data_IF_350830175963
#
_entry.id   IF_350830175963
#
_cell.length_a   1.000
_cell.length_b   1.000
_cell.length_c   1.000
_cell.angle_alpha   90.00
_cell.angle_beta   90.00
_cell.angle_gamma   90.00
#
_symmetry.space_group_name_H-M   'P 1'
#
loop_
_entity.id
_entity.type
_entity.pdbx_description
1 polymer ?
#
# COMPACT_ATOMS: atom_id res chain seq x y z
N UNK A 1 2.13 -26.25 -3.86
CA UNK A 1 2.11 -25.54 -5.09
C UNK A 1 2.89 -24.87 -5.39
N UNK A 2 3.81 -25.06 -6.30
CA UNK A 2 5.37 -24.75 -6.63
C UNK A 2 4.74 -23.36 -7.41
N UNK A 3 5.43 -21.95 -6.67
CA UNK A 3 5.93 -21.30 -6.90
C UNK A 3 6.59 -20.83 -8.20
N UNK A 4 6.38 -20.71 -8.90
CA UNK A 4 7.14 -20.41 -10.18
C UNK A 4 7.92 -19.30 -9.44
N UNK A 5 9.38 -19.67 -9.93
CA UNK A 5 10.41 -18.91 -9.45
C UNK A 5 10.22 -17.32 -9.83
N UNK A 6 10.13 -16.11 -9.37
CA UNK A 6 10.46 -14.97 -10.05
C UNK A 6 11.05 -14.72 -10.96
N UNK A 7 10.44 -14.78 -12.19
CA UNK A 7 11.68 -14.43 -13.38
C UNK A 7 12.85 -13.88 -13.04
N UNK A 8 14.12 -14.36 -13.26
CA UNK A 8 15.21 -13.03 -12.82
C UNK A 8 15.28 -12.43 -13.93
N UNK A 9 15.39 -10.47 -13.21
CA UNK A 9 15.29 -9.56 -13.96
C UNK A 9 16.85 -9.01 -14.09
N UNK A 10 17.08 -8.90 -15.36
CA UNK A 10 18.93 -8.12 -15.60
C UNK A 10 18.78 -6.83 -15.12
N UNK A 11 19.21 -6.08 -13.88
CA UNK A 11 18.82 -4.87 -13.33
C UNK A 11 19.78 -3.99 -14.11
N UNK A 12 20.40 -4.50 -15.17
CA UNK A 12 21.34 -3.48 -16.39
C UNK A 12 20.57 -3.56 -17.66
N UNK A 13 19.37 -3.59 -17.59
CA UNK A 13 18.44 -3.85 -18.94
C UNK A 13 17.79 -2.71 -18.54
N UNK A 14 16.80 -2.09 -19.17
CA UNK A 14 16.02 -0.91 -19.82
C UNK A 14 14.23 -1.66 -19.59
N UNK A 15 13.72 -2.24 -18.42
CA UNK A 15 12.43 -2.33 -18.57
C UNK A 15 11.08 -1.52 -18.68
N UNK A 16 10.72 -1.42 -19.49
CA UNK A 16 9.58 -0.19 -19.90
C UNK A 16 8.10 -0.64 -18.60
N UNK A 17 8.47 -1.34 -17.26
CA UNK A 17 7.49 -1.24 -16.49
C UNK A 17 8.44 -0.56 -15.15
N UNK A 18 9.67 -0.53 -14.99
CA UNK A 18 10.27 -0.18 -13.77
C UNK A 18 11.06 1.04 -14.67
N UNK A 19 11.76 1.41 -15.30
CA UNK A 19 11.98 2.77 -15.96
C UNK A 19 11.08 3.81 -17.07
N UNK A 20 10.05 3.60 -16.05
CA UNK A 20 8.97 4.25 -16.82
C UNK A 20 9.04 5.99 -16.20
N UNK A 21 9.10 7.35 -17.00
CA UNK A 21 9.29 8.37 -16.70
C UNK A 21 8.23 9.37 -17.33
N UNK A 22 8.02 10.12 -16.47
CA UNK A 22 6.80 11.07 -16.29
C UNK A 22 5.83 11.54 -14.70
N UNK A 23 5.09 11.67 -14.54
CA UNK A 23 4.28 11.92 -13.24
C UNK A 23 4.05 10.52 -12.33
N UNK A 24 5.06 10.39 -11.02
CA UNK A 24 4.77 9.26 -10.31
C UNK A 24 3.06 9.35 -9.78
N UNK A 25 2.10 8.94 -9.74
CA UNK A 25 1.14 8.79 -8.68
C UNK A 25 0.98 7.60 -8.25
N UNK A 26 1.01 7.96 -6.43
CA UNK A 26 0.41 6.73 -5.55
C UNK A 26 -0.95 6.39 -5.23
N UNK A 27 -1.50 5.60 -5.86
CA UNK A 27 -2.61 5.26 -5.35
C UNK A 27 -2.89 4.58 -4.04
N UNK A 28 -3.89 5.42 -3.32
CA UNK A 28 -4.14 5.27 -2.06
C UNK A 28 -5.89 4.64 -1.50
N UNK A 29 -6.34 4.40 -0.38
CA UNK A 29 -7.26 4.23 -0.09
C UNK A 29 -7.69 5.12 1.13
N UNK A 30 -8.97 5.05 1.34
CA UNK A 30 -8.98 5.81 3.23
C UNK A 30 -9.43 4.16 3.97
N UNK A 31 -9.61 4.25 4.85
CA UNK A 31 -9.25 3.12 5.59
C UNK A 31 -9.68 3.85 7.51
N UNK A 32 -10.21 2.28 8.03
CA UNK A 32 -10.38 2.68 9.58
C UNK A 32 -9.01 2.16 10.04
N UNK A 33 -9.00 3.05 11.50
CA UNK A 33 -8.14 2.32 12.43
C UNK A 33 -8.26 1.96 14.00
N UNK A 34 -8.41 1.44 14.43
CA UNK A 34 -8.87 1.40 16.17
C UNK A 34 -7.81 2.72 16.77
N UNK A 35 -8.45 2.93 17.82
CA UNK A 35 -7.62 4.35 18.48
C UNK A 35 -7.75 3.57 20.05
N UNK A 36 -8.66 2.27 20.41
CA UNK A 36 -8.67 1.61 21.96
C UNK A 36 -7.25 1.15 21.81
N UNK A 37 -6.28 0.86 21.07
CA UNK A 37 -5.00 0.47 20.95
C UNK A 37 -3.68 1.07 21.58
N UNK A 38 -3.00 0.84 21.91
CA UNK A 38 -1.36 1.64 22.21
C UNK A 38 -0.85 2.83 21.07
N UNK A 39 -1.10 3.68 21.06
CA UNK A 39 -0.61 5.08 20.39
C UNK A 39 0.30 4.35 19.00
N UNK A 40 1.03 3.85 19.29
CA UNK A 40 2.48 3.14 18.50
C UNK A 40 1.47 1.78 17.59
N UNK A 41 0.08 1.21 17.92
CA UNK A 41 -0.30 0.75 16.83
C UNK A 41 -1.71 1.07 16.16
N UNK A 42 -1.79 2.80 16.89
CA UNK A 42 -2.81 3.18 15.70
C UNK A 42 -2.62 3.73 15.14
N UNK A 43 -3.41 4.00 13.50
CA UNK A 43 -2.76 4.06 12.17
C UNK A 43 -3.08 5.84 12.35
N UNK A 44 -2.15 6.39 11.55
CA UNK A 44 -2.64 8.11 11.60
C UNK A 44 -3.78 8.76 11.18
N UNK A 45 -3.87 9.91 12.08
CA UNK A 45 -5.16 10.37 11.65
C UNK A 45 -4.82 11.24 10.15
N UNK A 46 -5.90 11.40 9.39
CA UNK A 46 -6.26 12.22 8.23
C UNK A 46 -5.54 13.66 8.24
N UNK A 47 -4.84 13.93 7.59
CA UNK A 47 -4.27 15.30 7.33
C UNK A 47 -4.18 16.03 6.12
N UNK A 48 -3.43 17.23 5.78
CA UNK A 48 -3.81 18.01 4.45
C UNK A 48 -4.94 17.79 3.65
N UNK A 49 -5.32 17.56 2.42
CA UNK A 49 -6.25 17.99 1.55
C UNK A 49 -7.77 16.40 1.53
N UNK A 50 -6.81 15.43 2.71
CA UNK A 50 -7.94 14.08 2.96
C UNK A 50 -8.82 14.45 3.74
N UNK A 51 -10.04 13.46 3.63
CA UNK A 51 -11.08 13.61 4.27
C UNK A 51 -12.65 14.47 3.78
N UNK A 52 -12.26 15.04 2.58
CA UNK A 52 -13.25 15.79 2.06
C UNK A 52 -14.50 14.94 2.10
N UNK A 53 -16.10 14.83 2.17
CA UNK A 53 -16.65 14.01 2.06
C UNK A 53 -16.63 12.69 2.56
N UNK A 54 -15.27 12.29 3.28
CA UNK A 54 -15.49 10.64 3.74
C UNK A 54 -15.47 11.06 5.10
N UNK A 55 -14.96 12.03 5.77
CA UNK A 55 -14.65 12.54 7.62
C UNK A 55 -15.89 13.04 8.07
N UNK A 56 -17.16 13.46 7.34
CA UNK A 56 -17.83 14.25 7.17
C UNK A 56 -19.05 13.16 8.10
N UNK A 57 -18.94 11.90 7.59
CA UNK A 57 -19.19 10.50 8.68
C UNK A 57 -18.36 10.61 10.03
N UNK A 58 -19.25 10.89 11.52
CA UNK A 58 -18.59 11.14 12.59
C UNK A 58 -18.10 9.34 12.92
N UNK A 59 -16.95 9.44 13.61
CA UNK A 59 -16.97 7.72 14.40
C UNK A 59 -16.45 8.22 15.55
N UNK A 60 -16.84 7.32 16.34
CA UNK A 60 -16.40 7.04 18.01
C UNK A 60 -14.95 7.27 18.37
N UNK A 61 -14.48 8.28 18.31
CA UNK A 61 -13.15 8.98 18.52
C UNK A 61 -12.38 8.07 19.71
N UNK A 62 -12.82 7.62 20.74
CA UNK A 62 -12.35 6.11 21.43
C UNK A 62 -12.22 5.53 21.10
N UNK A 63 -12.40 4.78 19.81
CA UNK A 63 -12.62 3.71 19.19
C UNK A 63 -11.98 3.55 17.51
N UNK A 64 -12.32 4.12 16.85
CA UNK A 64 -12.18 4.22 15.51
C UNK A 64 -11.72 5.80 15.00
N UNK A 65 -10.99 5.46 13.96
CA UNK A 65 -10.40 6.93 13.19
C UNK A 65 -10.10 6.76 11.82
N UNK A 66 -10.63 7.13 10.74
CA UNK A 66 -10.47 7.58 9.79
C UNK A 66 -8.63 7.52 9.33
N UNK A 67 -7.94 6.73 8.96
CA UNK A 67 -6.84 6.57 8.25
C UNK A 67 -6.25 6.20 6.71
N UNK A 68 -5.27 7.18 6.07
CA UNK A 68 -5.20 6.54 4.56
C UNK A 68 -4.10 5.70 4.76
N UNK A 69 -4.14 4.56 3.74
CA UNK A 69 -3.38 3.01 3.64
C UNK A 69 -3.43 2.71 1.99
N UNK A 70 -2.38 2.18 1.93
CA UNK A 70 -2.56 2.05 0.46
C UNK A 70 -3.45 1.24 -0.23
N UNK A 71 -3.85 1.33 -1.32
CA UNK A 71 -4.38 0.54 -2.32
C UNK A 71 -4.65 -0.62 -1.70
N UNK A 72 -5.76 -1.52 -1.92
CA UNK A 72 -6.01 -2.79 -1.66
C UNK A 72 -6.28 -3.85 -3.34
N UNK A 73 -6.24 -5.00 -3.10
CA UNK A 73 -6.12 -6.05 -4.02
C UNK A 73 -7.84 -5.33 -4.60
N UNK A 74 -7.19 -5.54 -6.24
CA UNK A 74 -8.48 -5.26 -6.61
C UNK A 74 -8.22 -5.20 -8.25
N UNK A 75 -8.86 -4.17 -9.37
CA UNK A 75 -8.81 -3.26 -10.52
C UNK A 75 -8.66 -2.14 -10.03
N UNK A 76 -7.75 -1.10 -10.83
CA UNK A 76 -7.25 0.55 -10.99
C UNK A 76 -7.63 0.52 -12.26
N UNK A 77 -8.83 1.14 -12.85
CA UNK A 77 -8.85 1.97 -14.31
C UNK A 77 -8.49 3.31 -14.54
N UNK A 78 -7.54 3.74 -15.43
CA UNK A 78 -7.03 5.16 -15.34
C UNK A 78 -7.51 5.21 -16.99
N UNK A 79 -8.42 6.31 -16.54
CA UNK A 79 -8.69 7.66 -18.06
C UNK A 79 -7.89 8.78 -18.22
N UNK A 80 -7.22 9.07 -19.41
CA UNK A 80 -6.42 10.53 -19.39
C UNK A 80 -8.34 10.83 -20.65
N UNK A 81 -8.49 11.81 -20.04
CA UNK A 81 -9.30 13.14 -20.69
C UNK A 81 -8.81 13.29 -22.21
N UNK A 82 -7.86 13.74 -22.18
CA UNK A 82 -7.28 14.61 -23.27
C UNK A 82 -6.96 13.59 -24.51
N UNK A 83 -6.32 12.30 -24.07
CA UNK A 83 -5.96 11.26 -24.79
C UNK A 83 -7.43 10.67 -25.47
N UNK A 84 -7.87 10.43 -24.09
CA UNK A 84 -9.02 9.65 -24.54
C UNK A 84 -8.53 7.50 -24.52
N UNK A 85 -7.49 7.91 -23.47
CA UNK A 85 -6.92 6.34 -23.42
C UNK A 85 -7.27 5.98 -22.46
N UNK A 86 -7.52 4.48 -21.98
CA UNK A 86 -7.62 3.76 -20.97
C UNK A 86 -6.37 2.99 -20.64
N UNK A 87 -6.12 2.67 -19.36
CA UNK A 87 -4.55 1.97 -18.71
C UNK A 87 -5.77 1.19 -17.50
N UNK A 88 -5.22 -0.14 -17.47
CA UNK A 88 -5.70 -0.58 -16.47
C UNK A 88 -4.67 -1.48 -16.03
N UNK A 89 -5.02 -2.10 -14.63
CA UNK A 89 -3.73 -2.10 -13.27
C UNK A 89 -4.56 -3.21 -12.36
N UNK A 90 -4.07 -4.46 -12.23
CA UNK A 90 -4.32 -5.02 -11.29
C UNK A 90 -3.37 -4.89 -9.79
N UNK A 91 -3.89 -4.73 -8.76
CA UNK A 91 -3.44 -4.41 -8.14
C UNK A 91 -3.33 -5.58 -7.07
N UNK A 92 -2.23 -5.94 -6.24
CA UNK A 92 -1.90 -6.83 -5.82
C UNK A 92 -2.06 -6.53 -4.15
N UNK A 93 -1.94 -7.90 -3.37
CA UNK A 93 -1.82 -7.90 -1.64
C UNK A 93 -0.67 -6.84 -1.48
N UNK A 94 0.18 -6.77 -1.87
CA UNK A 94 1.41 -5.89 -1.49
C UNK A 94 1.07 -4.44 -2.19
N UNK A 95 -0.05 -4.40 -2.79
CA UNK A 95 -0.22 -2.57 -3.63
C UNK A 95 0.83 -2.82 -4.35
N UNK A 96 0.92 -3.70 -5.43
CA UNK A 96 2.10 -3.75 -6.75
C UNK A 96 0.82 -3.62 -7.68
N UNK A 97 1.07 -2.60 -8.75
CA UNK A 97 0.41 -2.37 -9.91
C UNK A 97 1.02 -3.15 -11.47
N UNK A 98 0.27 -4.59 -11.89
CA UNK A 98 0.58 -5.19 -13.01
C UNK A 98 -0.58 -4.36 -14.11
N UNK A 99 0.59 -3.76 -15.04
CA UNK A 99 -0.61 -3.26 -16.12
C UNK A 99 -1.12 -4.01 -16.63
N UNK A 100 -2.51 -3.53 -17.54
CA UNK A 100 -2.92 -4.93 -18.34
C UNK A 100 -4.17 -4.02 -19.50
N UNK A 101 -4.30 -4.87 -20.88
CA UNK A 101 -5.18 -3.86 -21.57
C UNK A 101 -6.25 -3.84 -21.28
N UNK A 102 -6.93 -2.80 -20.92
CA UNK A 102 -8.47 -2.78 -20.01
C UNK A 102 -9.19 -3.10 -21.59
N UNK A 103 -8.97 -3.31 -22.86
CA UNK A 103 -10.16 -3.56 -23.78
C UNK A 103 -10.09 -5.41 -23.87
N UNK A 104 -8.71 -5.78 -23.34
CA UNK A 104 -8.55 -7.26 -23.25
C UNK A 104 -9.79 -8.05 -22.49
N UNK A 105 -9.50 -9.30 -22.42
CA UNK A 105 -10.34 -10.30 -21.02
C UNK A 105 -9.35 -9.96 -19.94
N UNK A 106 -10.01 -9.42 -18.69
CA UNK A 106 -9.50 -8.70 -17.73
C UNK A 106 -8.78 -9.97 -16.88
N UNK A 107 -7.51 -10.06 -16.96
CA UNK A 107 -6.76 -11.43 -15.75
C UNK A 107 -7.67 -11.70 -14.55
N UNK A 108 -7.77 -12.65 -14.17
CA UNK A 108 -8.24 -13.36 -12.73
C UNK A 108 -7.48 -13.20 -12.08
N UNK A 109 -7.98 -13.06 -10.82
CA UNK A 109 -7.65 -12.42 -9.29
C UNK A 109 -6.13 -13.51 -9.00
N UNK A 110 -6.24 -14.33 -9.12
CA UNK A 110 -4.88 -15.80 -9.24
C UNK A 110 -3.99 -15.38 -9.14
N UNK A 111 -3.91 -14.61 -10.58
CA UNK A 111 -2.43 -14.23 -11.12
C UNK A 111 -2.01 -12.78 -10.42
N UNK A 112 -2.39 -12.50 -9.41
CA UNK A 112 -2.07 -11.21 -8.44
C UNK A 112 -0.44 -11.40 -8.58
N UNK A 113 0.09 -11.38 -8.88
CA UNK A 113 1.73 -11.59 -8.43
C UNK A 113 3.08 -10.80 -9.37
N UNK A 114 3.80 -10.89 -8.76
CA UNK A 114 4.89 -9.87 -9.14
C UNK A 114 5.80 -10.93 -10.22
N UNK A 115 5.53 -10.10 -11.24
CA UNK A 115 6.27 -10.85 -12.49
C UNK A 115 7.53 -11.11 -12.56
N UNK A 116 7.92 -10.17 -12.13
CA UNK A 116 9.91 -10.41 -11.81
C UNK A 116 10.36 -10.01 -10.13
N UNK A 117 11.31 -10.06 -10.58
CA UNK A 117 12.52 -10.17 -9.01
C UNK A 117 12.38 -8.33 -8.76
N UNK A 118 12.93 -7.83 -9.79
CA UNK A 118 13.10 -6.48 -9.31
C UNK A 118 11.34 -5.11 -9.07
N UNK A 119 10.73 -6.31 -9.32
CA UNK A 119 9.11 -5.68 -9.12
C UNK A 119 9.13 -6.44 -7.58
N UNK A 120 8.97 -7.47 -7.63
CA UNK A 120 8.82 -7.89 -6.07
C UNK A 120 9.95 -6.79 -4.49
N UNK A 121 10.86 -6.62 -5.16
CA UNK A 121 11.20 -6.06 -4.52
C UNK A 121 11.53 -4.37 -4.32
N UNK A 122 10.49 -3.76 -5.26
CA UNK A 122 10.49 -2.56 -5.66
C UNK A 122 9.11 -1.69 -5.11
N UNK A 123 9.12 -0.83 -4.45
CA UNK A 123 8.02 0.59 -4.26
C UNK A 123 7.63 0.76 -5.54
N UNK A 124 8.56 0.84 -6.14
CA UNK A 124 8.44 1.90 -7.25
C UNK A 124 7.15 1.10 -8.19
N UNK A 125 7.14 0.12 -8.11
CA UNK A 125 6.32 -0.77 -8.68
C UNK A 125 4.78 -0.30 -8.14
N UNK A 126 4.23 0.08 -7.21
CA UNK A 126 3.23 0.62 -6.59
C UNK A 126 2.67 2.13 -7.42
N UNK A 127 3.15 2.76 -8.02
CA UNK A 127 3.18 4.21 -9.22
C UNK A 127 2.33 3.79 -10.09
N UNK A 128 1.31 4.09 -10.29
CA UNK A 128 0.64 4.75 -12.10
C UNK A 128 1.78 6.10 -12.06
N UNK A 129 2.27 5.89 -13.54
CA UNK A 129 3.28 6.75 -13.95
C UNK A 129 2.52 7.91 -15.04
N UNK A 130 1.95 8.86 -14.82
CA UNK A 130 1.26 9.39 -16.30
C UNK A 130 2.49 10.30 -16.93
N UNK A 131 2.48 9.78 -18.79
CA UNK A 131 3.82 10.43 -19.48
C UNK A 131 3.12 11.88 -19.49
N UNK A 132 4.26 12.74 -20.50
CA UNK A 132 4.09 13.67 -20.45
C UNK A 132 2.84 14.98 -19.84
N UNK A 133 3.54 14.54 -18.62
CA UNK A 133 2.15 15.27 -17.16
C UNK A 133 1.86 16.65 -18.20
N UNK A 134 2.36 17.21 -18.78
CA UNK A 134 2.28 19.11 -18.98
C UNK A 134 0.86 18.84 -20.06
N UNK A 135 0.88 17.48 -20.67
CA UNK A 135 -0.09 17.68 -21.99
C UNK A 135 -1.15 16.79 -21.53
N UNK A 136 -0.96 16.05 -20.15
CA UNK A 136 -1.83 15.05 -19.45
C UNK A 136 -3.56 15.61 -19.66
N UNK A 137 -3.36 16.65 -18.63
CA UNK A 137 -5.17 17.75 -18.13
C UNK A 137 -5.68 16.88 -17.31
N UNK A 138 -6.86 15.98 -17.64
CA UNK A 138 -7.41 15.65 -16.45
C UNK A 138 -7.38 14.36 -16.51
N UNK A 139 -7.19 13.48 -15.58
CA UNK A 139 -7.01 11.72 -15.25
C UNK A 139 -7.96 11.60 -14.30
N UNK A 140 -8.49 10.36 -14.37
CA UNK A 140 -10.01 9.92 -13.95
C UNK A 140 -9.26 8.61 -13.40
N UNK A 141 -9.52 7.81 -12.14
CA UNK A 141 -8.98 6.84 -11.59
C UNK A 141 -10.18 6.32 -10.68
N UNK A 142 -10.69 4.77 -11.70
CA UNK A 142 -11.79 3.84 -10.87
C UNK A 142 -11.32 2.93 -10.42
N UNK A 143 -11.42 2.52 -8.99
CA UNK A 143 -11.09 1.37 -8.58
C UNK A 143 -12.17 0.49 -8.64
N UNK A 144 -12.11 -0.85 -8.20
CA UNK A 144 -13.33 -1.86 -8.00
C UNK A 144 -12.54 -3.19 -7.53
N UNK A 145 -13.37 -3.94 -6.99
CA UNK A 145 -13.13 -5.41 -6.80
C UNK A 145 -12.94 -6.25 -7.59
N UNK A 146 -13.86 -5.82 -8.40
CA UNK A 146 -14.53 -7.09 -9.69
C UNK A 146 -14.18 -6.25 -11.24
N UNK A 147 -13.53 -6.58 -12.00
CA UNK A 147 -13.13 -6.14 -13.46
C UNK A 147 -14.52 -5.56 -13.77
N UNK A 148 -14.44 -4.28 -14.81
CA UNK A 148 -15.03 -3.93 -15.79
C UNK A 148 -14.75 -4.31 -16.74
N UNK A 149 -16.96 -4.77 -17.44
CA UNK A 149 -17.26 -5.30 -18.26
C UNK A 149 -16.86 -4.13 -19.55
N UNK A 150 -16.97 -4.51 -20.99
CA UNK A 150 -16.41 -3.87 -21.73
C UNK A 150 -17.66 -2.78 -21.87
N UNK A 151 -18.95 -2.64 -21.27
CA UNK A 151 -19.84 -1.71 -21.27
C UNK A 151 -19.96 -0.69 -20.44
N UNK A 152 -19.19 -1.15 -19.33
CA UNK A 152 -18.67 -0.38 -18.24
C UNK A 152 -17.89 0.79 -18.48
N UNK A 153 -16.63 0.73 -19.62
CA UNK A 153 -15.77 1.18 -19.95
C UNK A 153 -16.30 2.07 -20.69
N UNK A 154 -17.03 1.76 -21.62
CA UNK A 154 -17.82 2.69 -22.63
C UNK A 154 -18.65 3.62 -21.76
N UNK A 155 -19.26 3.13 -21.14
CA UNK A 155 -20.91 4.37 -20.29
C UNK A 155 -19.98 4.96 -19.82
N UNK A 156 -18.30 4.67 -19.11
CA UNK A 156 -17.70 5.66 -18.45
C UNK A 156 -16.98 6.44 -19.37
N UNK A 157 -16.40 6.18 -20.65
CA UNK A 157 -16.35 7.36 -21.79
C UNK A 157 -17.04 8.90 -21.90
N UNK A 158 -18.14 8.93 -21.08
CA UNK A 158 -18.94 9.68 -20.68
C UNK A 158 -19.03 10.40 -19.29
N UNK A 159 -18.54 11.80 -19.56
CA UNK A 159 -18.22 12.59 -18.42
C UNK A 159 -19.50 12.35 -17.23
N UNK A 160 -20.69 12.33 -17.58
CA UNK A 160 -21.56 12.30 -16.55
C UNK A 160 -21.59 10.97 -15.57
N UNK A 161 -21.02 9.76 -16.40
CA UNK A 161 -20.74 8.58 -15.62
C UNK A 161 -19.66 8.98 -14.46
N UNK A 162 -18.19 8.81 -15.35
CA UNK A 162 -17.25 8.79 -14.54
C UNK A 162 -17.37 9.69 -13.44
N UNK A 163 -17.36 11.01 -13.03
CA UNK A 163 -17.91 11.68 -12.26
C UNK A 163 -18.84 10.96 -11.23
N UNK A 164 -19.70 9.64 -11.09
CA UNK A 164 -20.38 8.93 -10.22
C UNK A 164 -19.50 7.98 -9.67
N UNK A 165 -18.24 7.60 -10.53
CA UNK A 165 -17.68 6.63 -10.02
C UNK A 165 -15.97 6.29 -9.16
N UNK A 166 -15.40 7.49 -10.75
CA UNK A 166 -14.11 7.75 -10.15
C UNK A 166 -13.43 9.04 -9.74
N UNK A 167 -12.04 9.05 -9.65
CA UNK A 167 -12.05 10.05 -8.81
C UNK A 167 -10.97 10.86 -9.53
N UNK A 168 -11.39 12.09 -10.14
CA UNK A 168 -10.85 13.34 -10.81
C UNK A 168 -9.61 13.39 -10.08
N UNK A 169 -8.09 13.77 -10.98
CA UNK A 169 -6.92 14.86 -10.40
C UNK A 169 -6.95 15.90 -11.76
N UNK A 170 -6.56 16.82 -11.70
CA UNK A 170 -6.51 17.69 -12.95
C UNK A 170 -5.14 18.20 -12.60
N UNK A 171 -4.22 16.96 -13.20
CA UNK A 171 -2.52 16.82 -13.34
C UNK A 171 -1.73 18.20 -13.86
N UNK A 172 -2.82 18.98 -14.65
CA UNK A 172 -1.77 20.71 -14.89
C UNK A 172 -1.86 21.66 -13.64
N UNK A 173 -3.27 21.37 -13.21
CA UNK A 173 -2.50 21.96 -12.27
C UNK A 173 -2.50 21.82 -11.27
N UNK A 174 -2.02 20.95 -10.73
CA UNK A 174 -0.94 20.07 -9.61
C UNK A 174 0.51 20.37 -9.91
N UNK A 175 0.56 20.73 -11.53
CA UNK A 175 2.16 21.16 -11.77
C UNK A 175 2.13 22.30 -11.52
N UNK A 176 1.24 23.15 -11.94
CA UNK A 176 1.04 24.39 -11.22
C UNK A 176 1.27 24.72 -9.66
N UNK A 177 1.36 23.74 -9.11
CA UNK A 177 1.11 23.76 -7.38
C UNK A 177 -0.25 23.91 -6.36
N UNK A 178 -1.39 24.04 -7.48
CA UNK A 178 -2.40 23.81 -6.66
C UNK A 178 -2.82 22.42 -5.55
N UNK A 179 -3.40 22.89 -4.93
CA UNK A 179 -4.09 22.37 -3.92
C UNK A 179 -5.56 21.19 -4.45
N UNK A 180 -5.81 20.47 -3.89
CA UNK A 180 -6.87 19.65 -4.68
C UNK A 180 -7.43 18.23 -3.85
N UNK A 181 -8.78 18.33 -3.71
CA UNK A 181 -9.23 17.43 -2.19
C UNK A 181 -8.85 15.69 -2.83
N UNK A 182 -8.34 15.32 -1.74
CA UNK A 182 -8.02 13.53 -1.98
C UNK A 182 -6.79 13.44 -2.24
N UNK A 183 -5.99 14.78 -2.57
CA UNK A 183 -4.66 14.55 -3.12
C UNK A 183 -3.35 15.04 -2.44
N UNK A 184 -2.12 14.72 -2.03
CA UNK A 184 -1.37 14.96 -1.59
C UNK A 184 0.09 14.74 -2.47
N UNK A 185 1.50 15.27 -1.58
CA UNK A 185 2.64 14.95 -1.88
C UNK A 185 3.32 13.61 -1.39
N UNK A 186 3.98 12.30 -2.63
CA UNK A 186 3.59 11.99 -2.06
C UNK A 186 5.25 11.68 -0.76
N UNK A 187 6.15 12.84 -0.80
CA UNK A 187 6.63 13.13 0.43
C UNK A 187 6.35 13.37 1.25
N UNK A 188 5.10 13.62 1.50
CA UNK A 188 4.49 13.69 2.97
C UNK A 188 3.77 11.94 3.21
N UNK A 189 4.18 10.68 2.62
CA UNK A 189 3.39 9.71 2.86
C UNK A 189 4.37 9.13 4.44
N UNK A 190 5.61 8.72 4.87
CA UNK A 190 5.76 8.58 5.77
C UNK A 190 4.66 9.32 7.11
N UNK A 191 4.06 10.73 6.50
CA UNK A 191 3.39 10.70 8.32
C UNK A 191 2.21 10.80 7.93
N UNK A 192 1.41 10.83 6.28
CA UNK A 192 0.27 10.36 5.94
C UNK A 192 -0.43 9.26 5.74
N UNK A 193 0.68 8.23 5.69
CA UNK A 193 -0.01 6.85 5.13
C UNK A 193 0.37 5.60 6.34
N UNK A 194 -0.24 4.79 7.13
CA UNK A 194 -0.11 4.10 7.71
C UNK A 194 1.29 3.05 8.02
N UNK A 195 1.18 2.47 6.44
CA UNK A 195 1.89 1.26 5.89
C UNK A 195 3.52 2.11 5.81
N UNK A 196 3.47 3.20 5.85
CA UNK A 196 5.21 3.59 6.17
C UNK A 196 5.57 4.47 6.92
N UNK A 197 4.43 4.81 7.80
CA UNK A 197 4.76 5.26 9.49
C UNK A 197 5.16 3.34 10.24
N UNK A 198 4.81 2.53 9.79
CA UNK A 198 4.83 1.67 11.10
C UNK A 198 6.03 0.47 10.54
N UNK A 199 6.39 0.71 9.03
CA UNK A 199 7.59 -0.08 8.08
C UNK A 199 8.80 0.23 9.38
N UNK A 200 8.99 1.48 10.04
CA UNK A 200 10.47 1.77 10.55
C UNK A 200 10.41 0.79 11.85
N UNK A 201 11.56 -0.61 11.55
CA UNK A 201 11.96 -1.08 12.59
C UNK A 201 12.21 -0.29 14.02
N UNK A 202 11.71 0.13 14.82
CA UNK A 202 11.74 0.30 16.08
C UNK A 202 13.22 -0.62 16.42
N UNK A 203 14.53 -0.23 16.30
CA UNK A 203 14.93 -1.00 17.31
C UNK A 203 15.35 -1.08 18.31
N UNK A 204 14.87 -1.74 19.14
CA UNK A 204 14.87 -1.61 20.45
C UNK A 204 15.50 -3.49 20.42
N UNK A 205 17.44 -2.74 20.10
CA UNK A 205 17.92 -3.09 20.79
C UNK A 205 18.17 -3.88 22.10
N UNK A 206 17.02 -4.53 22.56
CA UNK A 206 16.98 -5.20 23.85
C UNK A 206 18.07 -7.11 23.66
N UNK A 207 19.40 -6.53 23.56
CA UNK A 207 19.99 -7.62 23.46
C UNK A 207 19.09 -8.81 24.49
N UNK A 208 18.93 -10.26 24.03
CA UNK A 208 18.19 -11.14 24.76
C UNK A 208 19.50 -11.69 25.18
N UNK A 209 19.89 -11.58 26.00
CA UNK A 209 20.60 -12.51 26.81
C UNK A 209 20.19 -13.79 27.25
N UNK A 210 20.38 -14.78 26.39
CA UNK A 210 20.03 -15.92 26.65
C UNK A 210 21.27 -16.70 27.69
N UNK A 211 20.47 -17.13 29.20
CA UNK A 211 20.91 -17.44 30.47
C UNK A 211 21.33 -19.25 29.69
N UNK A 212 22.84 -18.74 29.93
CA UNK A 212 23.57 -20.66 29.72
C UNK A 212 23.97 -20.05 28.35
N UNK A 213 24.61 -19.28 27.64
CA UNK A 213 25.65 -19.33 26.49
C UNK A 213 26.83 -18.62 26.80
N UNK A 214 27.96 -19.00 26.86
CA UNK A 214 28.71 -17.70 27.28
C UNK A 214 29.07 -16.62 26.72
N UNK A 215 29.10 -15.57 27.26
CA UNK A 215 29.46 -14.17 26.73
C UNK A 215 30.78 -14.53 25.26
N UNK A 216 30.92 -14.31 24.10
CA UNK A 216 31.55 -14.19 23.25
C UNK A 216 31.80 -12.82 22.73
N UNK A 217 33.10 -12.32 24.02
CA UNK A 217 33.52 -10.68 23.97
C UNK A 217 34.73 -10.89 22.59
N UNK A 218 34.55 -11.02 21.28
CA UNK A 218 34.92 -10.59 20.27
C UNK A 218 36.27 -9.55 20.44
N UNK A 219 36.65 -9.39 21.45
CA UNK A 219 37.93 -7.98 21.41
C UNK A 219 38.74 -9.14 19.61
N UNK A 220 38.86 -8.08 18.61
CA UNK A 220 39.80 -8.54 17.75
C UNK A 220 41.47 -8.63 17.92
N UNK A 221 41.81 -9.81 18.10
CA UNK A 221 43.24 -9.51 17.58
C UNK A 221 44.27 -10.98 17.51
N UNK A 222 44.31 -11.02 16.02
CA UNK A 222 45.50 -12.18 15.38
C UNK A 222 45.15 -13.46 14.63
N UNK A 223 45.92 -13.23 14.06
CA UNK A 223 46.16 -14.47 12.82
C UNK A 223 46.57 -15.77 12.97
N UNK A 224 46.14 -17.10 12.45
CA UNK A 224 46.29 -18.54 12.93
C UNK A 224 45.69 -19.48 12.06
N UNK A 225 45.91 -20.18 10.70
CA UNK A 225 45.83 -21.38 9.54
C UNK A 225 45.16 -22.46 10.69
N UNK A 226 43.81 -22.91 10.66
CA UNK A 226 43.72 -24.39 11.14
C UNK A 226 42.08 -24.62 11.03
N UNK A 227 41.87 -25.98 10.62
CA UNK A 227 40.37 -26.39 11.05
C UNK A 227 39.20 -26.35 10.04
N UNK A 228 38.98 -27.19 8.66
CA UNK A 228 37.61 -27.19 7.97
C UNK A 228 37.08 -28.13 8.87
N UNK A 229 36.01 -27.71 9.78
CA UNK A 229 35.24 -28.17 10.57
C UNK A 229 34.44 -27.35 11.45
N UNK A 230 33.37 -26.32 10.86
CA UNK A 230 32.52 -25.92 11.94
C UNK A 230 31.24 -24.53 11.26
N UNK A 231 31.54 -24.78 9.32
CA UNK A 231 31.00 -23.57 8.52
C UNK A 231 29.49 -24.75 8.61
N UNK A 232 29.10 -25.24 9.50
CA UNK A 232 27.51 -25.59 9.12
C UNK A 232 26.94 -25.97 10.08
N UNK A 233 26.86 -24.74 11.06
CA UNK A 233 25.57 -24.02 11.92
C UNK A 233 26.10 -22.68 12.49
N UNK A 234 26.41 -21.82 11.24
CA UNK A 234 25.46 -20.69 11.40
C UNK A 234 24.37 -19.94 10.47
N UNK A 235 23.37 -21.09 10.32
CA UNK A 235 22.26 -19.94 9.37
C UNK A 235 21.22 -19.53 10.20
N UNK A 236 21.67 -17.99 10.70
CA UNK A 236 21.29 -17.14 11.17
C UNK A 236 20.06 -17.28 10.09
N UNK A 237 19.15 -18.30 11.27
CA UNK A 237 17.45 -17.66 11.13
C UNK A 237 16.98 -16.53 11.55
N UNK A 238 16.71 -15.40 10.08
CA UNK A 238 16.35 -14.15 10.08
C UNK A 238 15.08 -14.54 11.01
N UNK A 239 14.77 -13.55 12.10
CA UNK A 239 14.09 -13.87 13.06
C UNK A 239 12.75 -12.87 12.76
N UNK A 240 11.84 -14.23 12.42
CA UNK A 240 10.46 -13.58 11.96
C UNK A 240 9.88 -12.99 12.91
N UNK A 241 9.77 -11.47 13.23
CA UNK A 241 8.71 -10.58 13.78
C UNK A 241 7.65 -11.07 13.55
N UNK A 242 6.81 -11.81 14.17
CA UNK A 242 5.39 -11.28 13.70
C UNK A 242 4.58 -10.11 14.56
N UNK A 243 4.75 -9.43 14.24
CA UNK A 243 4.22 -7.66 14.79
C UNK A 243 2.68 -8.23 14.31
N UNK A 244 1.64 -8.58 15.57
CA UNK A 244 0.23 -8.32 15.83
C UNK A 244 0.42 -6.62 14.55
N UNK A 245 -0.78 -6.14 14.16
CA UNK A 245 -1.14 -5.03 14.14
C UNK A 245 -2.43 -4.15 14.79
N UNK A 246 -2.45 -4.45 16.19
CA UNK A 246 -3.91 -4.29 16.46
C UNK A 246 -4.90 -3.12 16.44
N UNK A 247 -4.11 -2.36 15.60
CA UNK A 247 -4.91 -1.18 14.93
C UNK A 247 -5.78 -1.50 13.85
N UNK A 248 -5.13 -2.63 13.15
CA UNK A 248 -5.78 -3.18 11.63
C UNK A 248 -5.86 -4.52 11.83
N UNK A 249 -6.00 -5.36 12.93
CA UNK A 249 -6.86 -6.63 13.09
C UNK A 249 -7.90 -6.89 12.59
N UNK A 250 -8.91 -6.22 13.13
CA UNK A 250 -10.57 -6.45 12.13
C UNK A 250 -10.52 -6.49 10.86
N UNK A 251 -9.53 -5.76 10.39
CA UNK A 251 -9.40 -5.34 8.72
C UNK A 251 -9.21 -6.63 8.03
N UNK A 252 -10.10 -6.90 7.01
CA UNK A 252 -10.52 -8.01 6.01
C UNK A 252 -8.65 -7.71 4.57
N UNK A 253 -8.31 -5.83 4.98
CA UNK A 253 -7.67 -6.30 4.15
C UNK A 253 -6.05 -5.81 4.77
N UNK A 254 -5.09 -6.94 4.34
CA UNK A 254 -4.12 -7.40 5.07
C UNK A 254 -3.30 -5.89 5.30
N UNK A 255 -2.52 -5.78 6.44
CA UNK A 255 -1.58 -4.52 6.66
C UNK A 255 -0.47 -5.33 6.29
N UNK A 256 0.14 -4.52 5.13
CA UNK A 256 1.70 -5.11 4.52
C UNK A 256 2.83 -3.64 5.07
N UNK A 257 3.12 -3.74 6.16
CA UNK A 257 4.34 -3.33 6.35
C UNK A 257 5.22 -3.11 5.26
N UNK A 258 5.15 -1.64 4.34
CA UNK A 258 5.99 -1.28 3.64
C UNK A 258 7.90 -1.53 4.29
N UNK A 259 8.43 -3.27 4.14
CA UNK A 259 9.35 -3.44 4.30
C UNK A 259 10.53 -3.25 4.01
N UNK A 260 10.57 -2.30 2.37
CA UNK A 260 11.50 -1.56 1.65
C UNK A 260 11.80 -0.10 1.85
N UNK A 261 12.78 0.10 2.28
CA UNK A 261 13.62 1.38 2.20
C UNK A 261 12.87 2.20 1.68
N UNK A 262 11.89 3.45 2.26
CA UNK A 262 11.80 4.40 1.67
C UNK A 262 12.68 5.43 1.20
N UNK A 263 14.65 5.24 1.46
CA UNK A 263 15.50 5.69 0.61
C UNK A 263 15.29 5.37 -1.00
N UNK A 264 15.16 3.80 -1.44
CA UNK A 264 14.95 3.68 -2.65
C UNK A 264 14.28 4.46 -3.36
N UNK A 265 12.49 4.31 -2.54
CA UNK A 265 11.30 5.19 -3.64
C UNK A 265 11.74 6.49 -3.86
N UNK A 266 13.00 7.36 -2.72
CA UNK A 266 12.91 8.62 -2.91
C UNK A 266 14.06 9.02 -4.20
N UNK A 267 15.04 7.70 -4.34
CA UNK A 267 15.78 7.95 -4.92
C UNK A 267 15.32 7.78 -6.86
N UNK A 268 14.66 6.60 -6.96
CA UNK A 268 13.62 6.68 -8.08
C UNK A 268 12.37 7.62 -7.91
N UNK A 269 11.99 8.08 -7.19
CA UNK A 269 11.08 9.49 -7.37
C UNK A 269 11.48 10.59 -8.29
N UNK A 270 12.77 11.07 -7.26
CA UNK A 270 13.92 12.02 -8.59
C UNK A 270 14.04 11.89 -9.70
N UNK A 271 14.57 10.67 -10.14
CA UNK A 271 15.24 9.99 -11.24
C UNK A 271 13.80 10.52 -12.32
N UNK A 272 12.61 9.57 -11.87
CA UNK A 272 11.65 9.47 -12.56
C UNK A 272 10.32 10.53 -12.93
N UNK A 273 10.46 11.50 -12.34
CA UNK A 273 9.86 12.50 -11.56
C UNK A 273 10.11 13.81 -12.81
N UNK A 274 10.28 13.54 -13.58
CA UNK A 274 10.83 14.38 -14.31
C UNK A 274 10.37 16.29 -14.90
N UNK A 275 9.53 16.71 -14.00
CA UNK A 275 8.83 17.76 -14.60
C UNK A 275 7.93 17.98 -13.48
N UNK A 276 7.53 16.98 -12.28
CA UNK A 276 6.29 17.71 -11.16
C UNK A 276 6.94 16.65 -9.98
N UNK A 277 6.23 17.44 -9.13
CA UNK A 277 6.64 16.53 -7.79
C UNK A 277 5.25 15.01 -7.54
N UNK A 278 6.02 14.17 -6.98
CA UNK A 278 5.39 13.35 -7.25
C UNK A 278 4.06 13.33 -6.13
N UNK A 279 2.79 12.51 -6.80
CA UNK A 279 1.45 12.74 -6.31
C UNK A 279 1.26 11.46 -5.35
N UNK A 280 0.07 11.60 -4.45
CA UNK A 280 -0.56 10.87 -4.15
C UNK A 280 -2.13 10.80 -4.49
N UNK A 281 -2.80 10.12 -4.87
CA UNK A 281 -4.49 10.05 -4.67
C UNK A 281 -5.64 8.78 -3.82
N UNK A 282 -6.15 9.73 -3.14
CA UNK A 282 -6.97 8.18 -2.53
C UNK A 282 -8.44 8.21 -3.28
N UNK A 283 -8.77 7.15 -3.81
CA UNK A 283 -9.11 6.54 -4.24
C UNK A 283 -10.51 6.43 -3.88
N UNK A 284 -11.67 6.31 -4.90
CA UNK A 284 -12.88 6.10 -4.55
C UNK A 284 -13.07 4.69 -3.87
N UNK A 285 -13.15 3.69 -2.83
CA UNK A 285 -13.52 3.00 -2.28
C UNK A 285 -14.44 2.48 -1.48
N UNK A 286 -15.93 3.05 -1.61
CA UNK A 286 -16.84 2.99 -0.21
C UNK A 286 -17.03 1.16 -0.33
N UNK A 287 -17.18 0.47 -1.03
CA UNK A 287 -16.70 -1.02 -0.37
C UNK A 287 -16.29 -1.40 0.88
N UNK A 288 -14.50 -1.02 0.19
CA UNK A 288 -13.92 -1.58 1.20
C UNK A 288 -14.00 -0.54 2.62
N UNK A 289 -14.35 0.66 2.41
CA UNK A 289 -14.47 1.33 4.04
C UNK A 289 -15.67 0.66 4.71
N UNK A 290 -16.71 0.61 4.15
CA UNK A 290 -18.12 0.14 4.79
C UNK A 290 -17.65 -1.46 4.95
N UNK A 291 -16.96 -2.37 4.35
CA UNK A 291 -16.71 -3.73 4.73
C UNK A 291 -15.69 -3.52 6.07
N UNK A 292 -14.78 -2.75 6.12
CA UNK A 292 -13.48 -2.38 7.38
C UNK A 292 -14.60 -2.37 8.58
N UNK A 293 -15.03 -0.83 8.13
CA UNK A 293 -16.54 -0.92 9.45
C UNK A 293 -17.24 -1.82 10.11
N UNK A 294 -17.87 -2.01 8.87
CA UNK A 294 -18.81 -3.83 8.91
C UNK A 294 -18.26 -4.98 10.56
N UNK A 295 -16.59 -5.12 10.04
CA UNK A 295 -15.71 -5.81 11.16
C UNK A 295 -15.26 -5.07 11.93
N UNK A 296 -15.33 -4.08 12.19
CA UNK A 296 -14.45 -3.39 12.93
C UNK A 296 -16.17 -3.07 14.12
N UNK A 297 -17.44 -3.56 13.80
CA UNK A 297 -18.40 -3.31 14.37
C UNK A 297 -18.85 -5.39 14.98
N UNK A 298 -18.14 -6.14 14.40
CA UNK A 298 -18.47 -7.47 14.25
C UNK A 298 -17.34 -7.63 15.63
N UNK A 299 -16.53 -7.38 15.07
CA UNK A 299 -14.82 -6.83 16.34
C UNK A 299 -15.64 -6.56 17.97
N UNK A 300 -16.61 -5.39 18.12
CA UNK A 300 -16.78 -4.66 19.40
C UNK A 300 -17.74 -5.17 19.81
N UNK A 301 -18.43 -6.22 18.99
CA UNK A 301 -19.81 -6.79 19.55
C UNK A 301 -18.90 -8.14 20.35
N UNK A 302 -17.68 -8.69 19.64
CA UNK A 302 -17.45 -9.95 19.98
C UNK A 302 -16.61 -9.63 21.12
N UNK A 303 -15.88 -8.28 21.47
CA UNK A 303 -15.18 -7.51 22.74
C UNK A 303 -16.36 -7.09 23.85
N UNK A 304 -17.13 -6.64 23.61
CA UNK A 304 -18.49 -6.49 24.00
C UNK A 304 -18.79 -7.87 24.82
N UNK A 305 -19.30 -9.04 24.63
CA UNK A 305 -19.93 -10.62 24.68
C UNK A 305 -18.56 -10.98 25.53
N UNK A 306 -17.28 -10.71 25.57
CA UNK A 306 -16.24 -11.43 26.47
C UNK A 306 -15.79 -10.33 27.61
N UNK A 307 -16.83 -9.48 27.50
CA UNK A 307 -16.41 -8.37 28.33
C UNK A 307 -17.62 -8.91 29.91
N UNK A 308 -17.04 -8.87 31.08
CA UNK A 308 -17.44 -9.51 32.08
C UNK A 308 -17.93 -10.99 32.29
N UNK A 309 -17.33 -11.97 30.90
CA UNK A 309 -18.15 -12.86 31.07
C UNK A 309 -19.50 -12.94 30.37
N UNK A 310 -20.00 -11.97 29.90
CA UNK A 310 -21.52 -11.92 29.34
C UNK A 310 -22.04 -12.81 28.14
N UNK A 311 -20.98 -13.89 27.47
CA UNK A 311 -21.13 -15.48 26.68
C UNK A 311 -22.01 -16.02 27.47
N UNK A 312 -22.03 -16.29 29.00
CA UNK A 312 -22.86 -17.13 29.74
C UNK A 312 -24.34 -17.02 29.66
N UNK A 313 -25.26 -16.16 29.02
CA UNK A 313 -26.63 -15.96 28.45
C UNK A 313 -27.04 -16.13 27.10
N UNK A 314 -25.55 -17.00 26.59
CA UNK A 314 -25.97 -17.43 25.12
C UNK A 314 -25.73 -18.92 25.31
N UNK A 315 -25.24 -19.14 26.59
CA UNK A 315 -25.16 -20.65 26.41
C UNK A 315 -26.26 -21.36 27.08
N UNK A 316 -27.42 -21.56 26.34
CA UNK A 316 -28.78 -22.38 26.42
C UNK A 316 -29.02 -22.86 25.13
#
# INVERSE_FOLDING_TARGET
>A
MDKKPTQACDPAKKCDVCDQAGLPILPLRYAITRTDVKDMWQGLALSGEFGKDVASIALPANEARYTLRLARQGYLYVFNEVRGEWRGYQITVDSYLLEFDPHAAPPPLEEFQPTCARMADSQVARFVTIPDPKRAGKIWFGFTEAPWTKEILERNRRSVERKKHMRCVDVQAWIKGRSMAHVGSVSDAPAMVSEFRLGRKIRHAQGITIPMLPVSTSQSNDQGKGGAVDDIITRTLEEVDVYPDPGFSFSFARFVRCKQDVPGMEAWLEKSATSARPMMVALNDPAGLTQELSALIRQKTREFEDEDDRGWKHAT
#
